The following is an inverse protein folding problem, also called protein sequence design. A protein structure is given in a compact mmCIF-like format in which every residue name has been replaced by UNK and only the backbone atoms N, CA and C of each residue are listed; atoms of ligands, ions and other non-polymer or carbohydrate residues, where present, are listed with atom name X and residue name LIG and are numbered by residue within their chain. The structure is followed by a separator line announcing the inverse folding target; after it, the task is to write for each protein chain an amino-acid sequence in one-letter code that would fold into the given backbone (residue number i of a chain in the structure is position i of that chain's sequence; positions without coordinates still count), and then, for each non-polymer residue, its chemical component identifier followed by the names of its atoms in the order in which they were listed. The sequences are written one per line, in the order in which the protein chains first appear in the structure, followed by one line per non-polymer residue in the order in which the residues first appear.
data_IF_745296178085
#
_entry.id   IF_745296178085
#
_cell.length_a   1.000
_cell.length_b   1.000
_cell.length_c   1.000
_cell.angle_alpha   90.00
_cell.angle_beta   90.00
_cell.angle_gamma   90.00
#
_symmetry.space_group_name_H-M   'P 1'
#
loop_
_entity.id
_entity.type
_entity.pdbx_description
1 polymer ?
#
# COMPACT_ATOMS: atom_id res chain seq x y z
N UNK A 1 1.75 -23.20 21.82
CA UNK A 1 1.60 -22.35 20.67
C UNK A 1 2.67 -22.25 19.54
N UNK A 2 4.18 -21.92 20.49
CA UNK A 2 5.55 -21.62 19.85
C UNK A 2 5.88 -22.86 18.50
N UNK A 3 5.09 -24.46 19.37
CA UNK A 3 5.11 -25.34 18.48
C UNK A 3 4.41 -25.47 16.82
N UNK A 4 3.45 -25.02 17.24
CA UNK A 4 2.18 -25.46 15.94
C UNK A 4 2.82 -23.96 15.07
N UNK A 5 3.03 -22.63 15.41
CA UNK A 5 3.70 -21.85 14.42
C UNK A 5 4.76 -22.53 13.39
N UNK A 6 5.91 -22.64 14.41
CA UNK A 6 7.08 -23.72 13.56
C UNK A 6 6.58 -24.46 12.76
N UNK A 7 6.03 -25.71 13.33
CA UNK A 7 5.87 -26.50 12.14
C UNK A 7 5.01 -26.13 11.14
N UNK A 8 4.00 -24.42 11.41
CA UNK A 8 3.18 -24.42 10.15
C UNK A 8 4.38 -23.64 8.90
N UNK A 9 5.37 -22.72 9.69
CA UNK A 9 6.37 -22.12 8.96
C UNK A 9 7.54 -22.78 8.39
N UNK A 10 8.04 -24.39 9.05
CA UNK A 10 8.37 -25.14 8.27
C UNK A 10 7.74 -25.95 7.23
N UNK A 11 6.58 -26.20 6.86
CA UNK A 11 5.68 -26.97 5.95
C UNK A 11 5.71 -25.34 5.12
N UNK A 12 5.49 -24.40 5.18
CA UNK A 12 5.54 -23.27 3.96
C UNK A 12 6.61 -23.04 3.60
N UNK A 13 7.78 -23.01 4.41
CA UNK A 13 9.46 -22.85 3.69
C UNK A 13 10.12 -24.24 3.14
N UNK A 14 9.68 -25.40 3.31
CA UNK A 14 9.72 -26.60 2.73
C UNK A 14 9.52 -26.10 1.43
N UNK A 15 8.30 -25.66 0.96
CA UNK A 15 7.56 -25.25 -0.54
C UNK A 15 7.89 -24.12 -1.17
N UNK A 16 8.47 -23.15 0.01
CA UNK A 16 9.13 -21.94 -0.90
C UNK A 16 10.72 -21.37 -0.41
N UNK A 17 11.29 -22.51 -1.12
CA UNK A 17 12.49 -22.21 -0.86
C UNK A 17 13.49 -21.13 -1.33
N UNK A 18 14.17 -20.67 -0.76
CA UNK A 18 14.78 -19.15 -1.50
C UNK A 18 13.72 -18.11 -1.58
N UNK A 19 12.46 -17.94 -0.86
CA UNK A 19 11.67 -17.09 -1.04
C UNK A 19 11.58 -15.85 0.46
N UNK A 20 12.88 -15.18 0.56
CA UNK A 20 12.62 -14.54 1.75
C UNK A 20 11.44 -13.31 2.51
N UNK A 21 11.12 -12.85 1.66
CA UNK A 21 10.88 -11.25 1.27
C UNK A 21 8.94 -12.23 1.71
N UNK A 22 8.59 -13.03 0.91
CA UNK A 22 7.28 -13.87 1.35
C UNK A 22 7.58 -14.83 2.75
N UNK A 23 8.43 -15.58 3.19
CA UNK A 23 8.47 -16.24 4.13
C UNK A 23 8.55 -15.10 5.96
N UNK A 24 8.79 -13.88 5.46
CA UNK A 24 8.69 -12.96 6.22
C UNK A 24 7.18 -12.23 6.68
N UNK A 25 6.68 -12.05 5.25
CA UNK A 25 5.42 -11.85 5.51
C UNK A 25 4.54 -12.82 6.09
N UNK A 26 4.60 -14.20 5.88
CA UNK A 26 3.91 -15.26 6.18
C UNK A 26 4.17 -15.13 7.75
N UNK A 27 5.55 -15.38 8.44
CA UNK A 27 6.06 -14.96 9.94
C UNK A 27 4.75 -14.24 10.08
N UNK A 28 4.86 -12.94 10.14
CA UNK A 28 4.45 -11.98 10.99
C UNK A 28 2.64 -12.28 10.99
N UNK A 29 2.22 -12.43 9.68
CA UNK A 29 0.54 -12.79 10.01
C UNK A 29 0.11 -14.64 9.92
N UNK A 30 1.37 -15.35 10.70
CA UNK A 30 1.37 -16.23 11.17
C UNK A 30 1.29 -16.42 12.77
N UNK A 31 2.63 -15.62 13.63
CA UNK A 31 2.37 -15.11 14.92
C UNK A 31 1.16 -14.56 15.58
N UNK A 32 0.06 -13.83 14.20
CA UNK A 32 -0.81 -13.12 15.23
C UNK A 32 -2.30 -14.20 14.82
N UNK A 33 -2.42 -15.03 13.76
CA UNK A 33 -3.31 -15.49 13.42
C UNK A 33 -3.57 -17.28 13.63
N UNK A 34 -2.62 -17.44 13.50
CA UNK A 34 -2.61 -18.75 14.56
C UNK A 34 -2.76 -19.36 16.20
N UNK A 35 -2.54 -18.23 16.74
CA UNK A 35 -3.01 -18.56 18.18
C UNK A 35 -4.59 -17.66 18.31
N UNK A 36 -5.07 -17.07 17.35
CA UNK A 36 -6.49 -17.29 16.75
C UNK A 36 -7.17 -18.36 16.07
N UNK A 37 -6.85 -19.21 15.31
CA UNK A 37 -7.25 -20.16 14.68
C UNK A 37 -7.44 -21.33 15.89
N UNK A 38 -6.26 -21.39 16.73
CA UNK A 38 -6.11 -22.64 17.69
C UNK A 38 -7.43 -22.01 18.72
N UNK A 39 -8.12 -21.30 18.97
CA UNK A 39 -9.58 -21.15 19.83
C UNK A 39 -10.16 -21.05 19.31
N UNK A 40 -10.77 -21.19 17.84
CA UNK A 40 -11.87 -21.34 16.80
C UNK A 40 -12.26 -22.37 16.53
N UNK A 41 -13.47 -23.43 16.83
CA UNK A 41 -13.52 -24.75 16.08
C UNK A 41 -13.77 -24.87 14.96
N UNK A 42 -14.21 -23.61 14.15
CA UNK A 42 -14.55 -23.28 13.31
C UNK A 42 -13.62 -23.30 11.94
N UNK A 43 -12.31 -22.67 12.24
CA UNK A 43 -10.82 -22.72 11.92
C UNK A 43 -9.83 -23.71 12.28
N UNK A 44 -10.00 -24.65 13.28
CA UNK A 44 -9.13 -25.40 13.28
C UNK A 44 -9.53 -26.28 13.14
N UNK A 45 -8.19 -27.16 12.07
CA UNK A 45 -8.22 -28.24 11.16
C UNK A 45 -8.66 -28.04 9.70
N UNK A 46 -8.91 -27.01 9.09
CA UNK A 46 -9.83 -26.94 8.22
C UNK A 46 -8.19 -26.26 7.21
N UNK A 47 -7.31 -26.10 7.55
CA UNK A 47 -5.90 -25.73 6.83
C UNK A 47 -6.20 -24.55 5.97
N UNK A 48 -6.69 -23.80 6.79
CA UNK A 48 -7.23 -22.50 5.73
C UNK A 48 -6.58 -21.63 5.64
N UNK A 49 -5.67 -21.30 6.77
CA UNK A 49 -4.00 -19.98 6.67
C UNK A 49 -3.36 -21.13 5.49
N UNK A 50 -3.11 -22.50 5.63
CA UNK A 50 -2.23 -23.22 4.24
C UNK A 50 -2.72 -23.18 2.86
N UNK A 51 -3.85 -22.87 2.98
CA UNK A 51 -4.52 -22.16 1.97
C UNK A 51 -4.44 -20.99 1.27
N UNK A 52 -4.72 -20.27 1.76
CA UNK A 52 -3.99 -18.72 1.56
C UNK A 52 -2.94 -18.32 1.71
N UNK A 53 -1.84 -18.90 1.74
CA UNK A 53 -0.37 -18.64 1.55
C UNK A 53 0.04 -19.59 0.36
N UNK A 54 -0.44 -20.40 -0.26
CA UNK A 54 -0.78 -21.13 -1.42
C UNK A 54 -1.36 -20.31 -2.63
N UNK A 55 -0.42 -19.56 -3.49
CA UNK A 55 -1.18 -19.11 -4.39
C UNK A 55 -2.09 -19.83 -5.53
N UNK A 56 -3.40 -19.45 -5.53
CA UNK A 56 -4.37 -20.59 -6.44
C UNK A 56 -3.95 -20.51 -8.01
N UNK A 57 -2.86 -19.44 -8.36
CA UNK A 57 -2.01 -19.27 -9.44
C UNK A 57 -1.05 -19.06 -9.84
N UNK A 58 0.07 -19.63 -10.70
CA UNK A 58 0.91 -18.29 -10.55
C UNK A 58 1.42 -18.30 -12.07
N UNK A 59 1.50 -17.06 -12.83
CA UNK A 59 1.59 -16.82 -14.30
C UNK A 59 2.86 -16.38 -14.37
N UNK A 60 3.65 -16.94 -15.18
CA UNK A 60 4.87 -16.47 -15.44
C UNK A 60 4.80 -16.78 -17.51
N UNK A 61 5.40 -15.70 -17.87
CA UNK A 61 5.47 -15.73 -19.26
C UNK A 61 6.54 -14.64 -19.95
N UNK A 62 7.29 -14.83 -20.95
CA UNK A 62 8.20 -14.04 -21.32
C UNK A 62 7.90 -12.92 -22.09
N UNK A 63 7.96 -11.48 -22.20
CA UNK A 63 8.28 -10.17 -22.67
C UNK A 63 9.07 -9.65 -23.89
N UNK A 64 9.43 -10.32 -25.00
CA UNK A 64 10.14 -9.52 -26.40
C UNK A 64 9.72 -8.48 -26.85
N UNK A 65 10.47 -7.51 -26.59
CA UNK A 65 10.05 -6.15 -27.34
C UNK A 65 11.69 -5.45 -27.56
N UNK A 66 11.13 -4.42 -28.52
CA UNK A 66 12.23 -3.51 -29.03
C UNK A 66 12.59 -2.31 -28.64
N UNK A 67 14.07 -2.11 -28.11
CA UNK A 67 14.46 -1.16 -27.73
C UNK A 67 14.56 0.09 -29.00
N UNK A 68 14.92 2.01 -28.44
CA UNK A 68 15.17 2.37 -29.70
C UNK A 68 16.38 2.40 -30.99
N UNK A 69 17.35 1.02 -30.46
CA UNK A 69 18.16 0.75 -31.16
C UNK A 69 18.02 -0.25 -32.31
N UNK A 70 16.68 -0.33 -32.28
CA UNK A 70 16.37 -1.34 -32.96
C UNK A 70 16.78 -3.22 -32.34
N UNK A 71 17.17 -3.01 -31.11
CA UNK A 71 17.70 -4.59 -30.07
C UNK A 71 16.74 -5.00 -29.45
N UNK A 72 16.87 -6.57 -29.25
CA UNK A 72 15.46 -7.03 -28.80
C UNK A 72 16.10 -7.19 -27.36
N UNK A 73 14.79 -6.69 -26.71
CA UNK A 73 15.34 -6.83 -25.65
C UNK A 73 14.55 -8.09 -24.76
N UNK A 74 14.68 -9.05 -23.43
CA UNK A 74 13.46 -9.97 -23.16
C UNK A 74 13.75 -9.85 -21.58
N UNK A 75 12.37 -9.13 -20.98
CA UNK A 75 11.53 -9.37 -19.79
C UNK A 75 10.97 -10.68 -19.34
N UNK A 76 10.80 -11.20 -17.78
CA UNK A 76 10.06 -11.34 -17.37
C UNK A 76 8.72 -10.48 -16.70
N UNK A 77 7.60 -11.22 -17.33
CA UNK A 77 6.57 -10.70 -16.92
C UNK A 77 5.83 -12.22 -16.13
N UNK A 78 4.89 -11.12 -14.83
CA UNK A 78 4.71 -12.53 -13.72
C UNK A 78 2.90 -11.64 -13.43
N UNK A 79 2.20 -12.90 -13.28
CA UNK A 79 0.65 -12.34 -12.24
C UNK A 79 0.93 -13.52 -11.21
N UNK A 80 0.74 -13.52 -9.89
CA UNK A 80 0.14 -14.01 -8.98
C UNK A 80 -1.02 -13.71 -8.35
N UNK A 81 -1.90 -14.93 -8.90
CA UNK A 81 -3.51 -14.75 -8.81
C UNK A 81 -3.46 -15.75 -7.17
N UNK A 82 -3.58 -14.51 -5.55
CA UNK A 82 -3.45 -15.60 -4.60
C UNK A 82 -4.66 -15.83 -4.02
N UNK A 83 -5.77 -15.40 -3.88
CA UNK A 83 -7.08 -15.88 -3.43
C UNK A 83 -8.24 -14.53 -3.85
N UNK A 84 -9.22 -15.62 -3.95
CA UNK A 84 -10.48 -15.00 -4.55
C UNK A 84 -11.76 -15.62 -4.08
N UNK A 85 -11.61 -15.50 -2.97
CA UNK A 85 -13.08 -16.07 -1.98
C UNK A 85 -14.18 -15.04 -1.61
N UNK A 86 -13.14 -14.01 -2.24
CA UNK A 86 -14.18 -12.44 -1.38
C UNK A 86 -13.76 -11.71 -3.03
N UNK A 87 -13.68 -11.81 -3.72
CA UNK A 87 -13.95 -11.41 -5.27
C UNK A 87 -12.68 -11.33 -6.09
N UNK A 88 -12.77 -10.75 -7.78
CA UNK A 88 -11.50 -10.82 -8.40
C UNK A 88 -10.65 -10.35 -8.30
N UNK A 89 -9.05 -11.01 -8.31
CA UNK A 89 -8.21 -10.60 -7.76
C UNK A 89 -7.78 -9.46 -8.12
N UNK A 90 -7.28 -8.59 -7.19
CA UNK A 90 -6.99 -7.21 -7.07
C UNK A 90 -5.43 -6.94 -6.75
N UNK A 91 -4.83 -5.48 -7.17
CA UNK A 91 -3.15 -5.82 -6.63
C UNK A 91 -2.53 -4.97 -8.03
N UNK A 92 -1.63 -4.13 -7.98
CA UNK A 92 -0.44 -3.65 -8.91
C UNK A 92 0.30 -4.56 -9.54
N UNK A 93 0.71 -4.25 -10.79
CA UNK A 93 2.00 -4.25 -11.29
C UNK A 93 3.05 -3.25 -10.96
N UNK A 94 4.23 -4.04 -10.95
CA UNK A 94 5.16 -3.14 -10.60
C UNK A 94 6.32 -3.55 -11.52
N UNK A 95 6.95 -2.69 -12.30
CA UNK A 95 7.95 -2.91 -13.07
C UNK A 95 9.23 -2.13 -12.71
N UNK A 96 10.21 -3.10 -12.14
CA UNK A 96 11.58 -2.76 -11.21
C UNK A 96 12.57 -3.85 -11.75
N UNK A 97 13.40 -3.92 -11.77
CA UNK A 97 14.56 -4.87 -11.99
C UNK A 97 14.71 -5.17 -10.89
N UNK A 98 14.36 -5.36 -9.63
CA UNK A 98 14.51 -6.31 -8.27
C UNK A 98 13.21 -7.47 -8.19
N UNK A 99 11.85 -7.38 -9.05
CA UNK A 99 11.10 -7.96 -9.25
C UNK A 99 11.58 -9.29 -9.38
N UNK A 100 10.87 -10.15 -8.62
CA UNK A 100 11.15 -11.46 -8.46
C UNK A 100 9.85 -12.25 -8.05
N UNK A 101 9.98 -14.06 -8.23
CA UNK A 101 8.27 -14.29 -7.43
C UNK A 101 8.36 -14.19 -6.08
N UNK A 102 9.44 -14.19 -5.52
CA UNK A 102 9.28 -14.19 -3.76
C UNK A 102 8.66 -12.65 -3.39
N UNK A 103 9.60 -11.55 -4.06
CA UNK A 103 8.50 -9.99 -3.86
C UNK A 103 7.04 -10.05 -4.30
N UNK A 104 6.90 -10.93 -5.41
CA UNK A 104 5.56 -10.68 -6.19
C UNK A 104 4.47 -11.62 -5.02
N UNK A 105 5.14 -13.00 -4.85
CA UNK A 105 4.05 -13.60 -3.49
C UNK A 105 3.80 -13.09 -2.84
N UNK A 106 4.87 -12.59 -1.47
CA UNK A 106 5.06 -11.81 -0.49
C UNK A 106 3.83 -10.27 -0.55
N UNK A 107 3.91 -9.62 -1.98
CA UNK A 107 3.10 -8.68 -2.07
C UNK A 107 1.76 -8.75 -2.57
N UNK A 108 1.62 -10.25 -3.04
CA UNK A 108 0.19 -10.92 -3.24
C UNK A 108 -0.39 -11.25 -2.09
N UNK A 109 -0.05 -11.35 -1.40
CA UNK A 109 -0.71 -12.20 0.07
C UNK A 109 -0.85 -11.27 1.29
N UNK A 110 -0.14 -10.27 0.94
CA UNK A 110 -0.16 -9.03 1.79
C UNK A 110 -1.30 -8.08 1.03
N UNK A 111 -1.33 -8.75 -0.24
CA UNK A 111 -2.83 -7.44 -0.38
C UNK A 111 -4.24 -8.66 -0.31
N UNK A 112 -4.21 -9.72 0.21
CA UNK A 112 -5.21 -10.70 0.68
C UNK A 112 -5.94 -9.57 1.47
N UNK A 113 -5.19 -9.31 3.10
CA UNK A 113 -5.28 -9.03 4.16
C UNK A 113 -5.99 -7.13 4.13
N UNK A 114 -5.15 -6.63 3.10
CA UNK A 114 -5.12 -5.46 2.53
C UNK A 114 -6.81 -5.31 2.35
N UNK A 115 -7.05 -6.09 0.89
CA UNK A 115 -8.42 -5.90 0.33
C UNK A 115 -9.49 -6.22 0.88
N UNK A 116 -9.57 -7.19 2.42
CA UNK A 116 -10.53 -7.48 3.15
C UNK A 116 -10.66 -6.45 3.56
N UNK A 117 -9.63 -5.87 4.33
CA UNK A 117 -10.27 -4.58 5.38
C UNK A 117 -11.03 -4.04 4.44
N UNK A 118 -10.77 -3.40 3.51
CA UNK A 118 -11.65 -2.54 2.60
C UNK A 118 -12.81 -2.62 2.55
N UNK A 119 -13.59 -3.88 3.12
CA UNK A 119 -15.06 -4.66 3.05
C UNK A 119 -15.62 -4.54 1.72
N UNK A 120 -14.97 -3.75 0.66
CA UNK A 120 -14.81 -4.54 -0.69
C UNK A 120 -15.22 -5.70 -1.24
N UNK A 121 -15.67 -5.96 -2.37
CA UNK A 121 -15.33 -7.53 -3.17
C UNK A 121 -14.24 -7.53 -3.72
N UNK A 122 -13.12 -7.79 -3.48
CA UNK A 122 -11.54 -7.66 -4.09
C UNK A 122 -10.71 -8.85 -3.25
N UNK A 123 -10.48 -9.79 -4.05
CA UNK A 123 -9.62 -10.86 -3.32
C UNK A 123 -8.42 -10.34 -3.48
N UNK A 124 -7.53 -10.91 -3.71
CA UNK A 124 -5.45 -10.57 -3.47
C UNK A 124 -4.53 -11.33 -4.74
N UNK A 125 -4.05 -9.91 -5.59
CA UNK A 125 -3.43 -10.51 -6.59
C UNK A 125 -2.02 -9.20 -6.54
N UNK A 126 -0.90 -9.74 -7.42
CA UNK A 126 -0.06 -8.97 -7.67
C UNK A 126 0.71 -9.59 -9.01
N UNK A 127 1.43 -8.30 -9.83
CA UNK A 127 2.13 -9.21 -10.93
C UNK A 127 3.18 -7.65 -11.04
N UNK A 128 4.05 -8.10 -12.31
CA UNK A 128 4.96 -7.29 -12.47
C UNK A 128 5.94 -7.89 -13.49
N UNK A 129 6.78 -7.02 -13.87
CA UNK A 129 8.42 -7.20 -14.57
C UNK A 129 9.33 -6.86 -13.83
N UNK A 130 10.61 -7.52 -14.28
CA UNK A 130 11.87 -7.00 -14.17
C UNK A 130 12.54 -5.79 -14.85
N UNK A 131 11.52 -5.12 -16.04
CA UNK A 131 11.93 -3.84 -17.04
C UNK A 131 12.27 -2.87 -15.61
N UNK A 132 12.96 -2.51 -15.77
CA UNK A 132 13.12 -1.10 -15.27
C UNK A 132 12.96 0.09 -16.61
N UNK A 133 11.67 1.03 -16.36
CA UNK A 133 10.91 2.36 -16.83
C UNK A 133 11.90 3.46 -17.20
N UNK A 134 12.56 3.67 -15.49
CA UNK A 134 13.62 4.82 -15.54
C UNK A 134 14.55 5.09 -16.32
N UNK A 135 14.57 5.90 -17.69
CA UNK A 135 15.69 6.44 -17.91
C UNK A 135 15.30 5.37 -19.85
N UNK A 136 13.84 4.77 -20.13
CA UNK A 136 13.38 4.71 -21.38
C UNK A 136 12.57 5.89 -21.90
N UNK A 137 12.39 5.61 -22.73
CA UNK A 137 12.00 6.85 -23.97
C UNK A 137 10.22 6.04 -23.48
N UNK A 138 9.31 7.48 -23.89
CA UNK A 138 8.19 6.88 -23.51
C UNK A 138 7.57 5.55 -24.54
N UNK A 139 7.75 5.69 -26.08
CA UNK A 139 7.94 4.99 -26.91
C UNK A 139 8.39 3.55 -26.60
N UNK A 140 9.46 3.35 -25.85
CA UNK A 140 10.04 2.16 -25.12
C UNK A 140 9.38 1.90 -24.64
N UNK A 141 8.80 2.18 -23.71
CA UNK A 141 7.62 2.25 -22.65
C UNK A 141 6.46 1.59 -23.00
N UNK A 142 5.82 2.09 -23.84
CA UNK A 142 4.63 1.60 -24.78
C UNK A 142 4.96 0.54 -25.18
N UNK A 143 5.88 0.44 -26.25
CA UNK A 143 6.30 -1.38 -26.35
C UNK A 143 6.75 -2.33 -26.02
N UNK A 144 7.03 -2.07 -24.80
CA UNK A 144 6.86 -2.99 -23.59
C UNK A 144 5.90 -3.27 -22.77
N UNK A 145 4.92 -1.84 -22.85
CA UNK A 145 3.77 -2.34 -21.73
C UNK A 145 2.65 -3.08 -22.58
N UNK A 146 2.45 -3.06 -24.28
CA UNK A 146 1.95 -3.69 -25.33
C UNK A 146 2.18 -5.06 -25.46
N UNK A 147 3.54 -5.36 -25.33
CA UNK A 147 4.48 -6.81 -25.52
C UNK A 147 3.69 -7.52 -24.11
N UNK A 148 3.79 -7.04 -23.01
CA UNK A 148 3.37 -7.38 -21.21
C UNK A 148 1.97 -7.62 -21.57
N UNK A 149 1.09 -6.65 -22.19
CA UNK A 149 -0.42 -6.58 -21.97
C UNK A 149 -0.62 -7.88 -23.27
N UNK A 150 -0.24 -8.07 -24.51
CA UNK A 150 -0.25 -9.34 -25.01
C UNK A 150 -0.17 -10.64 -24.65
N UNK A 151 0.25 -11.21 -23.59
CA UNK A 151 0.57 -12.08 -22.90
C UNK A 151 -0.78 -12.07 -21.88
N UNK A 152 -0.24 -11.40 -20.71
CA UNK A 152 -1.53 -10.64 -19.40
C UNK A 152 -3.08 -10.81 -19.99
N UNK A 153 -3.44 -10.35 -20.94
CA UNK A 153 -4.62 -10.21 -21.30
C UNK A 153 -5.43 -11.18 -21.57
N UNK A 154 -5.21 -12.69 -21.88
CA UNK A 154 -5.83 -13.66 -21.26
C UNK A 154 -6.02 -14.35 -20.02
N UNK A 155 -5.59 -13.98 -18.81
CA UNK A 155 -5.42 -13.79 -17.80
C UNK A 155 -6.36 -12.85 -16.91
N UNK A 156 -6.43 -11.77 -17.44
CA UNK A 156 -7.00 -10.31 -16.72
C UNK A 156 -8.28 -10.06 -17.11
N UNK A 157 -9.07 -9.37 -16.52
CA UNK A 157 -10.66 -8.99 -17.05
C UNK A 157 -11.20 -8.68 -15.71
N UNK A 158 -12.47 -8.08 -15.86
CA UNK A 158 -13.64 -7.08 -15.14
C UNK A 158 -14.07 -7.92 -13.78
N UNK A 159 -14.09 -9.23 -14.06
CA UNK A 159 -14.68 -10.54 -12.81
C UNK A 159 -13.51 -10.96 -12.84
N UNK A 160 -12.75 -10.99 -13.10
CA UNK A 160 -11.45 -12.24 -12.84
C UNK A 160 -10.19 -11.86 -12.02
N UNK A 161 -9.66 -10.83 -12.45
CA UNK A 161 -8.35 -9.98 -12.34
C UNK A 161 -8.24 -8.63 -12.65
N UNK A 162 -7.82 -8.02 -12.19
CA UNK A 162 -8.67 -6.18 -12.01
C UNK A 162 -7.01 -5.60 -11.71
N UNK A 163 -5.79 -5.71 -12.41
CA UNK A 163 -4.49 -5.22 -12.33
C UNK A 163 -4.59 -3.57 -11.90
N UNK A 164 -3.45 -2.87 -11.13
CA UNK A 164 -3.73 -1.31 -10.94
C UNK A 164 -2.15 -0.79 -11.24
N UNK A 165 -1.88 0.58 -10.49
CA UNK A 165 -0.27 0.59 -10.60
C UNK A 165 0.50 0.51 -9.07
N UNK A 166 1.41 0.58 -9.84
CA UNK A 166 2.50 0.02 -8.10
C UNK A 166 3.96 0.84 -9.05
N UNK A 167 4.93 0.65 -8.61
CA UNK A 167 6.25 1.23 -8.50
C UNK A 167 6.68 0.96 -10.23
N UNK A 168 7.27 1.76 -11.18
CA UNK A 168 6.90 1.70 -11.99
C UNK A 168 6.05 1.59 -12.88
N UNK A 169 4.67 1.63 -12.40
CA UNK A 169 3.60 1.23 -13.41
C UNK A 169 2.48 3.03 -12.84
N UNK A 170 2.58 3.77 -13.59
CA UNK A 170 1.96 4.99 -13.11
C UNK A 170 0.81 5.30 -14.13
N UNK A 171 -0.02 6.16 -14.38
CA UNK A 171 -1.09 6.58 -15.22
C UNK A 171 -0.86 6.27 -16.79
N UNK A 172 0.85 7.21 -17.22
CA UNK A 172 0.81 6.51 -18.31
C UNK A 172 1.47 5.23 -18.90
N UNK A 173 1.76 4.43 -17.80
CA UNK A 173 1.44 2.57 -18.13
C UNK A 173 0.23 2.04 -18.11
N UNK A 174 -0.32 2.06 -17.29
CA UNK A 174 -1.79 2.08 -16.93
C UNK A 174 -2.21 2.44 -18.36
N UNK A 175 -2.28 3.59 -19.05
CA UNK A 175 -2.99 3.31 -20.22
C UNK A 175 -2.20 3.32 -21.50
N UNK A 176 -1.12 2.75 -21.41
CA UNK A 176 -0.46 1.73 -22.82
C UNK A 176 -1.17 -0.05 -22.81
N UNK A 177 -1.16 -0.30 -21.27
CA UNK A 177 -1.68 -1.40 -20.62
C UNK A 177 -2.90 -1.67 -20.90
N UNK A 178 -3.96 -0.57 -20.97
CA UNK A 178 -5.56 -0.51 -21.20
C UNK A 178 -5.66 -0.58 -22.64
N UNK A 179 -5.22 0.52 -23.55
CA UNK A 179 -5.04 0.76 -24.48
C UNK A 179 -4.87 -0.42 -25.59
N UNK A 180 -3.60 -1.62 -25.37
CA UNK A 180 -3.29 -2.55 -25.82
C UNK A 180 -4.28 -3.77 -25.51
N UNK A 181 -4.70 -4.13 -24.47
CA UNK A 181 -5.98 -5.06 -23.74
C UNK A 181 -7.08 -4.76 -24.65
N UNK A 182 -7.97 -2.95 -24.06
CA UNK A 182 -8.76 -2.55 -25.80
C UNK A 182 -8.91 -3.67 -26.75
N UNK A 183 -7.38 -3.21 -27.35
CA UNK A 183 -7.25 -3.71 -29.03
C UNK A 183 -7.44 -5.02 -29.19
N UNK A 184 -7.13 -6.23 -28.23
CA UNK A 184 -6.64 -7.28 -27.80
C UNK A 184 -8.10 -8.15 -27.64
N UNK A 185 -8.77 -7.52 -26.89
CA UNK A 185 -10.49 -8.10 -26.92
C UNK A 185 -11.66 -7.02 -27.00
N UNK A 186 -11.11 -6.01 -28.03
CA UNK A 186 -12.03 -5.40 -28.32
C UNK A 186 -13.58 -5.19 -27.73
N UNK A 187 -12.82 -4.46 -26.79
CA UNK A 187 -14.18 -4.23 -25.35
C UNK A 187 -13.57 -3.00 -24.92
N UNK A 188 -14.40 -2.46 -23.90
CA UNK A 188 -14.02 -0.70 -23.20
C UNK A 188 -14.49 -1.55 -21.83
N UNK A 189 -13.90 -1.99 -20.55
CA UNK A 189 -14.37 -2.49 -19.55
C UNK A 189 -13.20 -2.00 -18.33
N UNK A 190 -13.89 -2.15 -17.01
CA UNK A 190 -13.04 -1.89 -16.14
C UNK A 190 -11.88 -2.99 -15.52
N UNK A 191 -11.24 -3.16 -16.70
CA UNK A 191 -10.18 -4.40 -16.15
C UNK A 191 -9.01 -3.46 -15.65
N UNK A 192 -8.64 -2.38 -15.50
CA UNK A 192 -7.28 -2.06 -14.72
C UNK A 192 -8.48 -1.11 -14.11
N UNK A 193 -7.36 -0.29 -12.88
CA UNK A 193 -7.55 0.43 -12.17
C UNK A 193 -6.28 2.11 -12.35
N UNK A 194 -6.60 3.14 -11.61
CA UNK A 194 -5.32 3.76 -11.62
C UNK A 194 -5.62 4.51 -13.45
N UNK A 195 -6.57 4.51 -14.03
CA UNK A 195 -7.08 5.22 -15.41
C UNK A 195 -7.32 6.81 -15.30
N UNK A 196 -6.74 7.16 -16.34
CA UNK A 196 -7.57 8.74 -16.58
C UNK A 196 -8.76 8.97 -16.48
N UNK A 197 -9.23 10.14 -16.06
CA UNK A 197 -10.11 10.71 -15.76
C UNK A 197 -11.27 10.50 -16.73
N UNK A 198 -10.97 10.53 -17.79
CA UNK A 198 -11.72 10.53 -19.23
C UNK A 198 -11.98 9.26 -19.89
N UNK A 199 -11.38 8.21 -19.57
CA UNK A 199 -11.53 6.72 -19.51
C UNK A 199 -11.76 5.90 -18.70
N UNK A 200 -12.33 6.38 -18.00
CA UNK A 200 -13.19 4.94 -16.55
C UNK A 200 -12.28 5.34 -15.25
N UNK A 201 -11.51 6.69 -15.10
CA UNK A 201 -10.43 6.83 -13.58
C UNK A 201 -11.86 7.21 -12.86
N UNK A 202 -11.57 7.01 -11.17
CA UNK A 202 -11.82 7.92 -10.46
C UNK A 202 -11.35 8.97 -9.89
N UNK A 203 -12.25 10.10 -9.70
CA UNK A 203 -11.60 11.23 -8.56
C UNK A 203 -10.77 10.54 -7.44
N UNK A 204 -10.08 11.32 -6.65
CA UNK A 204 -9.51 10.98 -5.45
C UNK A 204 -8.13 9.77 -5.84
N UNK A 205 -8.22 8.78 -7.00
CA UNK A 205 -7.79 8.10 -7.15
C UNK A 205 -6.24 8.14 -6.65
N UNK A 206 -5.20 9.74 -7.48
CA UNK A 206 -4.30 9.73 -6.85
C UNK A 206 -3.73 10.10 -5.28
N UNK A 207 -4.45 10.58 -4.98
CA UNK A 207 -4.51 11.04 -3.26
C UNK A 207 -5.07 10.23 -2.26
N UNK A 208 -5.82 9.38 -2.48
CA UNK A 208 -6.75 7.74 -1.62
C UNK A 208 -5.57 7.59 -0.78
N UNK A 209 -4.25 7.38 -1.23
CA UNK A 209 -3.00 6.56 -0.16
C UNK A 209 -2.58 7.43 0.92
N UNK A 210 -2.62 8.68 0.34
CA UNK A 210 -2.10 10.12 1.52
C UNK A 210 -3.55 10.16 2.26
N UNK A 211 -4.51 10.67 1.69
CA UNK A 211 -5.93 10.74 2.79
C UNK A 211 -6.34 9.44 3.70
N UNK A 212 -6.13 8.47 3.04
CA UNK A 212 -6.45 7.27 3.55
C UNK A 212 -5.43 6.67 5.39
N UNK A 213 -4.41 7.16 5.43
CA UNK A 213 -3.14 7.31 6.09
C UNK A 213 -3.95 8.14 7.11
N UNK A 214 -4.03 9.46 6.94
CA UNK A 214 -4.56 10.46 7.61
C UNK A 214 -5.58 10.53 8.27
N UNK A 215 -6.98 10.11 7.41
CA UNK A 215 -8.80 9.93 7.99
C UNK A 215 -8.44 8.43 9.00
N UNK A 216 -7.34 7.36 8.54
CA UNK A 216 -7.15 6.25 10.04
C UNK A 216 -6.52 6.71 10.68
N UNK A 217 -5.28 7.07 11.01
CA UNK A 217 -4.54 7.85 12.20
C UNK A 217 -5.61 9.17 12.74
N UNK A 218 -6.70 9.44 12.05
CA UNK A 218 -7.76 10.60 12.95
C UNK A 218 -8.74 9.70 13.71
N UNK A 219 -9.06 8.33 13.09
CA UNK A 219 -9.74 7.40 13.78
C UNK A 219 -8.93 6.88 15.28
N UNK A 220 -7.90 6.67 14.79
CA UNK A 220 -7.20 6.11 16.03
C UNK A 220 -6.91 7.01 17.21
N UNK A 221 -6.85 8.65 17.12
CA UNK A 221 -6.86 9.40 17.61
C UNK A 221 -7.65 9.81 18.45
N UNK A 222 -9.25 9.86 17.27
CA UNK A 222 -10.37 10.01 18.12
C UNK A 222 -10.76 9.09 18.67
N UNK A 223 -10.29 8.05 18.98
CA UNK A 223 -10.55 6.67 19.76
C UNK A 223 -9.89 7.06 21.60
N UNK A 224 -8.49 7.94 21.38
CA UNK A 224 -8.17 8.55 22.77
C UNK A 224 -8.55 9.48 22.89
N UNK A 225 -9.90 10.06 22.40
CA UNK A 225 -10.53 11.65 22.56
C UNK A 225 -8.81 12.80 21.84
N UNK A 226 -8.48 12.20 20.97
CA UNK A 226 -7.46 12.84 20.92
C UNK A 226 -7.94 13.55 18.90
N UNK A 227 -6.49 14.21 18.61
CA UNK A 227 -6.96 14.55 17.05
C UNK A 227 -6.28 15.43 16.65
N UNK A 228 -6.23 15.85 14.89
CA UNK A 228 -4.68 16.47 14.66
C UNK A 228 -4.71 17.99 14.93
N UNK A 229 -5.95 18.63 15.53
CA UNK A 229 -5.80 19.65 15.67
C UNK A 229 -4.67 20.39 16.51
N UNK A 230 -4.06 21.27 16.35
CA UNK A 230 -2.89 21.84 17.29
C UNK A 230 -1.88 20.74 17.30
N UNK A 231 -2.00 19.51 16.53
CA UNK A 231 -0.02 18.65 16.80
C UNK A 231 0.85 18.85 15.48
N UNK A 232 2.14 18.80 16.22
CA UNK A 232 3.02 18.19 15.38
C UNK A 232 3.36 17.49 14.66
N UNK A 233 3.03 17.32 13.39
CA UNK A 233 3.47 16.39 12.92
C UNK A 233 4.15 16.12 11.52
N UNK A 234 5.45 15.20 12.12
CA UNK A 234 6.29 14.58 10.88
C UNK A 234 5.89 13.80 9.73
N UNK A 235 6.02 14.23 8.52
CA UNK A 235 6.38 12.87 7.78
C UNK A 235 7.48 13.01 6.76
N UNK A 236 7.48 11.94 6.25
CA UNK A 236 8.84 11.70 5.17
C UNK A 236 8.26 11.42 4.23
N UNK A 237 9.23 11.35 3.19
CA UNK A 237 9.31 11.53 1.69
C UNK A 237 8.49 12.91 1.03
N UNK A 238 8.65 12.90 -0.18
CA UNK A 238 8.07 14.38 -0.97
C UNK A 238 6.99 13.67 -1.96
N UNK A 239 6.99 12.11 -1.82
CA UNK A 239 6.41 11.69 -2.88
C UNK A 239 4.73 12.01 -2.56
N UNK A 240 3.96 11.71 -3.83
CA UNK A 240 2.35 12.01 -3.95
C UNK A 240 1.48 11.08 -2.19
N UNK A 241 1.92 10.71 -1.46
CA UNK A 241 1.23 9.88 -0.18
C UNK A 241 1.79 11.00 0.35
N UNK A 242 3.08 11.59 0.43
CA UNK A 242 3.72 12.60 1.29
C UNK A 242 2.95 13.92 1.83
N UNK A 243 2.78 14.36 0.23
CA UNK A 243 2.37 15.54 -0.30
C UNK A 243 0.84 15.69 0.12
N UNK A 244 -0.10 14.72 -0.02
CA UNK A 244 -1.61 14.36 0.00
C UNK A 244 -1.64 14.13 1.51
N UNK A 245 -1.27 13.70 2.20
CA UNK A 245 -0.69 13.34 3.78
C UNK A 245 -0.96 14.70 4.36
N UNK A 246 0.51 15.20 3.75
CA UNK A 246 0.10 16.71 4.33
C UNK A 246 -1.06 18.17 3.86
N UNK A 247 -1.40 17.23 2.97
CA UNK A 247 -2.87 18.47 2.75
C UNK A 247 -3.70 17.95 3.76
N UNK A 248 -3.89 16.88 3.85
CA UNK A 248 -5.13 16.27 5.35
C UNK A 248 -5.12 16.75 6.57
N UNK A 249 -3.73 16.62 6.74
CA UNK A 249 -3.30 16.85 8.12
C UNK A 249 -3.35 18.26 8.41
N UNK A 250 -3.08 19.25 7.66
CA UNK A 250 -3.39 20.67 7.41
C UNK A 250 -4.67 21.31 7.37
N UNK A 251 -5.79 20.69 6.76
CA UNK A 251 -7.04 20.63 6.79
C UNK A 251 -7.67 20.68 8.19
N UNK A 252 -7.20 19.42 8.77
CA UNK A 252 -7.42 19.07 10.08
C UNK A 252 -6.78 19.77 11.26
N UNK A 253 -6.16 20.79 10.77
CA UNK A 253 -5.62 21.79 11.57
C UNK A 253 -4.14 21.06 12.34
N UNK A 254 -3.53 20.14 12.15
CA UNK A 254 -2.27 19.45 12.65
C UNK A 254 -1.12 20.58 11.94
N UNK A 255 0.21 20.73 12.10
CA UNK A 255 1.16 21.32 12.04
C UNK A 255 2.38 20.45 11.10
N UNK A 256 2.49 20.40 9.96
CA UNK A 256 3.15 19.36 9.31
C UNK A 256 5.01 20.45 9.00
N UNK A 257 5.52 19.36 10.07
CA UNK A 257 6.97 20.05 10.15
C UNK A 257 7.82 19.72 9.13
N UNK A 258 8.27 18.97 8.71
CA UNK A 258 8.80 18.26 7.82
C UNK A 258 8.48 17.41 6.48
N UNK A 259 9.36 17.96 5.48
CA UNK A 259 9.19 16.65 4.29
C UNK A 259 10.40 15.68 3.71
N UNK A 260 11.02 15.01 3.30
CA UNK A 260 12.21 14.61 2.77
C UNK A 260 12.09 13.89 1.26
N UNK A 261 13.28 14.08 0.49
CA UNK A 261 13.71 12.94 0.06
C UNK A 261 15.68 12.15 0.15
N UNK A 262 15.64 11.55 -0.92
CA UNK A 262 16.92 10.34 -0.59
C UNK A 262 17.93 11.11 -0.37
N UNK A 263 18.18 12.78 -0.37
CA UNK A 263 19.23 13.27 -0.12
C UNK A 263 19.01 14.26 1.07
N UNK A 264 17.89 14.16 2.19
CA UNK A 264 17.58 14.73 3.21
C UNK A 264 16.30 14.81 3.48
N UNK A 265 16.33 15.87 4.50
CA UNK A 265 14.31 16.37 4.67
C UNK A 265 14.81 17.91 5.19
N UNK A 266 13.79 18.81 4.91
CA UNK A 266 13.65 19.86 5.18
C UNK A 266 12.93 20.13 6.89
N UNK A 267 12.78 20.87 7.24
CA UNK A 267 12.15 20.97 8.60
C UNK A 267 11.99 22.46 8.33
N UNK A 268 10.74 23.04 8.89
CA UNK A 268 9.94 24.25 8.56
C UNK A 268 9.30 24.18 10.20
N UNK A 269 9.60 25.22 10.86
CA UNK A 269 9.57 25.43 12.46
C UNK A 269 8.07 25.58 12.55
N UNK A 270 7.69 26.81 11.43
CA UNK A 270 6.16 27.13 11.09
C UNK A 270 5.56 26.78 10.81
N UNK A 271 5.56 25.48 10.01
CA UNK A 271 4.98 24.50 9.49
C UNK A 271 4.96 24.77 8.28
N UNK A 272 4.98 23.83 7.38
CA UNK A 272 4.18 23.72 5.92
C UNK A 272 2.69 23.70 5.37
N UNK A 273 2.44 24.83 5.13
CA UNK A 273 0.60 25.30 5.14
C UNK A 273 0.54 24.80 3.36
N UNK A 274 -0.54 25.65 2.96
CA UNK A 274 -1.40 25.44 1.96
C UNK A 274 0.02 25.57 0.45
N UNK A 275 0.23 26.83 0.88
CA UNK A 275 0.77 27.67 -0.32
C UNK A 275 2.37 27.34 -0.34
N UNK A 276 2.70 26.17 0.95
CA UNK A 276 4.39 26.10 1.02
C UNK A 276 4.40 24.63 0.50
N UNK A 277 3.34 23.54 0.76
CA UNK A 277 3.20 22.54 0.19
C UNK A 277 2.97 22.70 -1.56
N UNK A 278 2.08 23.33 -2.21
CA UNK A 278 1.95 23.47 -3.71
C UNK A 278 3.19 24.00 -4.48
N UNK A 279 4.26 24.81 -3.64
CA UNK A 279 5.69 25.31 -3.57
C UNK A 279 6.45 23.70 -3.88
N UNK A 280 6.12 23.01 -3.01
CA UNK A 280 6.83 21.98 -2.96
C UNK A 280 6.50 20.71 -3.99
N UNK A 281 5.01 20.91 -4.37
CA UNK A 281 4.28 19.93 -5.11
C UNK A 281 4.89 20.47 -6.40
N UNK A 282 4.84 21.96 -6.90
CA UNK A 282 5.60 22.13 -8.09
C UNK A 282 7.29 21.71 -8.24
N UNK A 283 7.83 21.86 -7.16
CA UNK A 283 9.74 21.63 -7.28
C UNK A 283 9.44 19.78 -7.60
N UNK A 284 8.69 19.02 -6.83
CA UNK A 284 8.79 17.78 -6.72
C UNK A 284 8.05 16.91 -8.42
N UNK A 285 6.98 17.27 -8.62
CA UNK A 285 6.15 16.91 -9.83
C UNK A 285 6.52 17.40 -11.13
N UNK A 286 6.76 18.77 -10.99
CA UNK A 286 7.08 19.67 -12.56
C UNK A 286 8.77 20.08 -12.70
N UNK A 287 9.34 20.20 -11.86
CA UNK A 287 10.48 20.65 -11.90
C UNK A 287 11.71 19.79 -11.81
N UNK A 288 11.31 18.40 -10.88
CA UNK A 288 12.01 16.81 -10.15
C UNK A 288 12.87 17.31 -9.44
N UNK A 289 13.34 18.38 -8.56
CA UNK A 289 14.30 18.90 -8.30
C UNK A 289 14.31 18.34 -6.50
N UNK A 290 15.37 18.22 -6.19
CA UNK A 290 15.50 17.97 -4.70
C UNK A 290 14.72 18.85 -3.52
N UNK A 291 14.79 18.49 -2.74
CA UNK A 291 14.09 19.06 -1.62
C UNK A 291 14.20 20.07 -0.86
N UNK A 292 15.79 19.67 -0.76
CA UNK A 292 16.88 21.80 -0.35
C UNK A 292 16.76 22.61 -1.10
N UNK A 293 16.15 22.42 -2.37
CA UNK A 293 15.86 23.50 -3.33
C UNK A 293 14.59 24.46 -2.71
N UNK A 294 13.95 23.64 -1.84
CA UNK A 294 12.74 24.66 -1.15
C UNK A 294 12.96 25.89 -0.28
N UNK A 295 14.47 25.85 0.22
CA UNK A 295 14.86 27.03 0.95
C UNK A 295 15.16 27.73 0.19
N UNK A 296 15.55 28.11 -1.27
CA UNK A 296 15.49 29.16 -2.05
C UNK A 296 14.52 29.75 -2.00
N UNK A 297 12.88 29.24 -1.58
CA UNK A 297 11.61 30.09 -1.48
C UNK A 297 12.01 30.39 0.05
N UNK A 298 12.21 29.80 0.76
CA UNK A 298 11.71 29.20 2.21
C UNK A 298 13.33 29.67 2.83
N UNK A 299 13.53 30.78 3.43
CA UNK A 299 15.45 31.02 4.20
C UNK A 299 15.60 30.54 5.55
N UNK A 300 14.15 30.49 6.10
CA UNK A 300 13.89 30.63 7.40
C UNK A 300 13.99 28.97 8.01
N UNK A 301 13.48 28.03 7.26
CA UNK A 301 13.59 26.29 6.88
C UNK A 301 14.79 25.89 6.99
N UNK A 302 15.24 24.69 7.83
CA UNK A 302 16.68 24.08 7.38
C UNK A 302 16.34 23.16 6.52
N UNK A 303 17.43 22.48 5.90
CA UNK A 303 17.71 20.83 5.21
C UNK A 303 19.11 20.03 6.01
N UNK A 304 18.59 19.08 6.92
CA UNK A 304 19.24 18.19 7.08
C UNK A 304 19.94 17.23 6.52
N UNK A 305 20.98 17.54 5.37
CA UNK A 305 21.89 16.23 4.57
C UNK A 305 21.46 15.30 5.30
N UNK A 306 21.48 14.05 4.38
CA UNK A 306 21.64 12.70 4.71
C UNK A 306 21.26 12.12 5.61
N UNK A 307 19.92 12.94 6.42
CA UNK A 307 19.57 12.38 7.46
C UNK A 307 18.07 11.98 7.54
N UNK A 308 17.34 11.40 8.30
CA UNK A 308 15.72 11.35 8.44
C UNK A 308 15.14 12.19 9.58
N UNK A 309 13.93 12.48 9.21
CA UNK A 309 12.68 13.39 10.28
C UNK A 309 12.56 12.87 11.34
N UNK A 310 13.01 11.67 11.92
CA UNK A 310 12.19 11.11 13.23
C UNK A 310 13.10 11.75 14.22
N UNK A 311 14.57 12.35 14.34
CA UNK A 311 15.11 13.78 15.64
C UNK A 311 14.33 15.05 15.58
N UNK A 312 13.28 15.04 14.82
CA UNK A 312 12.49 16.17 15.19
C UNK A 312 11.37 15.64 16.08
N UNK A 313 10.97 16.34 17.14
CA UNK A 313 9.76 16.21 18.65
C UNK A 313 8.81 16.49 17.72
N UNK A 314 7.64 15.85 17.87
CA UNK A 314 6.65 15.31 17.25
C UNK A 314 5.37 14.79 17.79
N UNK A 315 3.99 15.01 17.66
CA UNK A 315 3.32 14.32 18.14
C UNK A 315 2.72 13.19 17.89
N UNK A 316 2.91 13.07 16.25
CA UNK A 316 2.69 12.23 14.78
C UNK A 316 3.85 11.94 14.15
N UNK A 317 4.02 10.85 13.84
CA UNK A 317 4.82 10.71 12.83
C UNK A 317 3.93 9.23 11.39
N UNK A 318 4.30 10.07 10.64
CA UNK A 318 3.76 9.63 8.91
C UNK A 318 4.94 9.23 8.17
N UNK A 319 5.48 7.44 8.43
CA UNK A 319 6.38 7.40 7.61
C UNK A 319 6.06 6.61 6.13
N UNK A 320 6.08 7.72 5.00
CA UNK A 320 5.48 8.31 3.55
C UNK A 320 6.52 8.36 2.43
N UNK A 321 7.97 7.74 2.76
CA UNK A 321 8.54 7.45 1.49
C UNK A 321 8.85 6.16 1.41
N UNK A 322 9.96 5.16 1.90
CA UNK A 322 9.92 3.69 1.55
C UNK A 322 10.35 2.96 2.49
N UNK A 323 10.14 1.79 2.17
CA UNK A 323 10.15 0.66 2.59
C UNK A 323 11.48 0.44 3.91
N UNK A 324 11.60 0.34 5.13
CA UNK A 324 12.35 -0.12 5.87
C UNK A 324 13.29 1.22 6.44
N UNK A 325 12.74 2.52 6.60
CA UNK A 325 13.10 3.66 6.41
C UNK A 325 12.87 4.08 7.87
N UNK A 326 12.34 3.61 9.28
CA UNK A 326 12.31 3.47 10.52
C UNK A 326 12.28 2.51 11.20
N UNK A 327 13.97 3.07 11.40
CA UNK A 327 14.51 1.34 12.45
C UNK A 327 14.54 1.79 13.56
N UNK A 328 14.88 0.52 14.53
CA UNK A 328 15.06 0.63 16.36
C UNK A 328 15.12 2.07 17.08
N UNK A 329 16.35 2.53 16.42
CA UNK A 329 16.75 3.61 16.87
C UNK A 329 15.80 5.39 16.56
N UNK A 330 15.45 4.80 15.40
CA UNK A 330 14.38 5.89 14.91
C UNK A 330 13.10 6.17 15.87
N UNK A 331 12.77 4.70 16.32
CA UNK A 331 11.50 4.57 17.17
C UNK A 331 11.96 4.81 18.64
N UNK A 332 13.32 4.68 19.02
CA UNK A 332 13.93 4.86 19.99
C UNK A 332 13.45 6.90 20.09
N UNK A 333 13.75 7.41 19.41
CA UNK A 333 14.24 9.19 19.03
C UNK A 333 12.70 9.32 19.26
N UNK A 334 11.29 8.66 18.77
CA UNK A 334 10.15 9.16 18.43
C UNK A 334 9.31 8.95 20.32
N UNK A 335 10.11 7.57 20.80
CA UNK A 335 9.47 7.80 22.48
C UNK A 335 9.99 8.44 23.24
N UNK A 336 11.31 8.53 23.08
CA UNK A 336 12.16 9.58 24.05
C UNK A 336 11.06 11.06 23.55
N UNK A 337 10.48 11.70 22.12
CA UNK A 337 9.87 13.03 22.25
C UNK A 337 8.66 12.79 22.09
N UNK A 338 8.40 11.63 23.43
CA UNK A 338 7.05 11.42 23.49
C UNK A 338 5.46 11.98 22.35
N UNK A 339 6.11 11.00 21.07
CA UNK A 339 4.84 10.60 19.97
C UNK A 339 3.73 9.72 20.62
N UNK A 340 2.97 10.43 19.90
CA UNK A 340 1.30 9.19 20.95
C UNK A 340 1.20 8.30 19.66
N UNK A 341 1.43 8.99 18.34
CA UNK A 341 0.99 7.96 16.94
C UNK A 341 1.74 8.15 15.82
N UNK A 342 1.93 6.48 15.29
CA UNK A 342 2.76 6.52 13.98
C UNK A 342 1.71 6.00 12.88
N UNK A 343 1.40 6.35 11.83
CA UNK A 343 0.50 5.95 10.92
C UNK A 343 1.47 5.88 9.47
N UNK A 344 1.56 4.16 9.21
CA UNK A 344 2.22 4.37 8.19
C UNK A 344 1.37 4.27 6.40
N UNK A 345 2.24 5.26 5.77
CA UNK A 345 1.95 5.76 4.22
C UNK A 345 2.50 4.75 3.77
N UNK A 346 3.77 4.31 3.45
CA UNK A 346 4.67 3.42 2.70
C UNK A 346 4.04 2.25 3.32
N UNK A 347 4.99 1.16 2.20
CA UNK A 347 4.28 -0.08 2.07
C UNK A 347 5.56 -0.64 3.24
N UNK A 348 5.41 -1.44 4.55
CA UNK A 348 6.38 -1.63 5.72
C UNK A 348 7.73 -0.70 6.12
N UNK A 349 7.33 0.62 5.87
CA UNK A 349 8.49 1.62 6.14
C UNK A 349 9.13 1.10 7.67
N UNK A 350 8.58 0.51 8.76
CA UNK A 350 8.49 0.74 9.70
C UNK A 350 9.67 -1.21 10.25
N UNK A 351 10.89 -1.01 10.67
CA UNK A 351 11.03 -2.73 10.66
C UNK A 351 10.72 -3.34 12.00
N UNK A 352 10.85 -4.37 11.89
CA UNK A 352 10.11 -5.52 12.92
C UNK A 352 10.59 -4.71 14.46
N UNK A 353 11.85 -4.57 14.57
CA UNK A 353 12.36 -3.67 15.66
C UNK A 353 11.49 -2.52 16.39
N UNK A 354 11.74 -1.41 15.06
CA UNK A 354 10.98 -0.49 15.22
C UNK A 354 9.36 -0.58 15.85
N UNK A 355 8.57 -1.09 15.33
CA UNK A 355 7.28 -1.70 15.73
C UNK A 355 7.34 -1.89 17.21
N UNK A 356 7.86 -3.13 17.84
CA UNK A 356 8.19 -3.28 18.91
C UNK A 356 8.57 -2.72 19.91
N UNK A 357 9.63 -1.82 19.50
CA UNK A 357 9.86 -0.58 20.04
C UNK A 357 8.48 0.17 20.24
N UNK A 358 7.56 0.63 19.32
CA UNK A 358 6.40 1.87 19.31
C UNK A 358 5.49 0.82 20.37
N UNK A 359 5.22 -0.04 20.08
CA UNK A 359 4.14 -0.91 20.71
C UNK A 359 4.46 -0.95 22.23
N UNK A 360 5.17 -1.29 22.46
CA UNK A 360 6.13 -1.38 23.72
C UNK A 360 5.58 -0.67 25.16
N UNK A 361 5.91 0.65 24.64
CA UNK A 361 6.03 2.14 24.55
C UNK A 361 4.50 2.62 24.91
N UNK A 362 3.85 1.89 24.43
CA UNK A 362 1.79 2.28 24.06
C UNK A 362 1.39 3.67 23.17
N UNK A 363 2.78 3.75 22.30
CA UNK A 363 2.47 4.34 21.29
C UNK A 363 1.54 3.30 20.06
N UNK A 364 -0.16 4.52 19.92
CA UNK A 364 -0.48 4.48 18.79
C UNK A 364 -0.04 3.90 17.29
N UNK A 365 0.17 2.61 16.82
CA UNK A 365 0.97 2.39 15.62
C UNK A 365 -0.16 1.57 14.76
N UNK A 366 -0.37 2.37 13.88
CA UNK A 366 -1.18 1.67 12.41
C UNK A 366 -0.26 1.00 11.40
N UNK A 367 -0.48 -0.16 11.13
CA UNK A 367 0.46 -0.86 10.32
C UNK A 367 -0.11 -0.48 8.81
N UNK A 368 0.67 -0.45 7.79
CA UNK A 368 0.37 0.32 6.34
C UNK A 368 -0.84 -0.65 5.27
N UNK A 369 -1.03 -2.31 5.72
CA UNK A 369 -1.54 -2.69 5.42
C UNK A 369 -3.27 -2.14 5.71
N UNK A 370 -3.28 -1.71 6.90
CA UNK A 370 -4.26 -0.70 7.60
C UNK A 370 -4.52 0.42 6.97
N UNK A 371 -3.65 1.52 7.50
CA UNK A 371 -3.83 2.84 7.37
C UNK A 371 -3.26 3.04 6.04
N UNK A 372 -2.81 2.37 4.65
CA UNK A 372 -2.50 2.70 3.69
C UNK A 372 -3.60 2.21 2.70
N UNK A 373 -4.47 1.58 3.44
CA UNK A 373 -5.56 1.27 2.47
C UNK A 373 -6.25 1.98 1.42
N UNK A 374 -6.39 3.12 1.62
CA UNK A 374 -7.06 4.11 1.00
C UNK A 374 -7.15 4.13 -0.48
N UNK A 375 -5.84 3.98 -1.11
CA UNK A 375 -5.42 3.71 -2.40
C UNK A 375 -5.70 2.21 -3.39
N UNK A 376 -6.29 1.23 -2.73
CA UNK A 376 -6.86 0.47 -2.74
C UNK A 376 -8.50 0.05 -2.94
N UNK A 377 -8.97 1.18 -1.65
CA UNK A 377 -10.27 1.30 -1.09
C UNK A 377 -10.62 2.07 -2.36
N UNK A 378 -10.24 3.27 -3.22
CA UNK A 378 -10.60 4.14 -3.76
C UNK A 378 -10.33 3.08 -5.33
N UNK A 379 -9.41 1.97 -5.52
CA UNK A 379 -9.55 1.61 -6.87
C UNK A 379 -10.62 0.12 -6.66
N UNK A 380 -11.16 -0.25 -5.39
CA UNK A 380 -12.54 -0.54 -5.75
C UNK A 380 -13.91 0.09 -6.00
N UNK A 381 -13.94 1.18 -5.98
CA UNK A 381 -14.80 2.43 -5.57
C UNK A 381 -14.72 2.92 -7.36
N UNK A 382 -13.36 2.84 -8.44
CA UNK A 382 -13.41 2.97 -9.72
C UNK A 382 -14.16 1.51 -10.44
N UNK A 383 -13.65 0.26 -9.90
CA UNK A 383 -14.27 -0.58 -10.56
C UNK A 383 -16.01 -0.51 -10.16
N UNK A 384 -16.30 -0.17 -9.17
CA UNK A 384 -17.92 0.44 -8.77
C UNK A 384 -18.11 1.16 -9.57
N UNK A 385 -17.81 2.01 -10.09
CA UNK A 385 -18.26 3.53 -10.80
C UNK A 385 -18.04 2.88 -12.41
N UNK A 386 -17.25 1.80 -12.68
CA UNK A 386 -17.31 1.11 -14.19
C UNK A 386 -17.83 0.35 -14.19
N UNK A 387 -18.89 -0.88 -13.55
CA UNK A 387 -19.91 -1.15 -13.41
C UNK A 387 -20.75 -0.75 -13.76
N UNK A 388 -21.00 0.54 -13.13
CA UNK A 388 -22.31 1.14 -13.38
C UNK A 388 -22.16 2.37 -14.82
N UNK A 389 -21.11 2.39 -15.06
CA UNK A 389 -20.84 3.22 -16.22
C UNK A 389 -20.98 4.75 -15.33
N UNK A 390 -20.88 5.02 -14.31
CA UNK A 390 -21.52 6.20 -14.00
C UNK A 390 -20.56 6.73 -12.95
N UNK A 391 -19.91 8.05 -13.24
CA UNK A 391 -18.93 8.85 -12.42
C UNK A 391 -19.63 9.13 -11.04
N UNK A 392 -18.87 9.36 -9.85
CA UNK A 392 -18.99 9.85 -8.65
C UNK A 392 -18.43 11.13 -8.74
N UNK A 393 -19.18 11.93 -7.72
CA UNK A 393 -18.50 13.41 -7.71
C UNK A 393 -17.11 13.40 -6.59
N UNK A 394 -16.34 14.31 -6.34
CA UNK A 394 -14.73 14.28 -5.24
C UNK A 394 -15.49 13.86 -4.00
N UNK A 395 -16.86 14.63 -3.73
CA UNK A 395 -17.43 14.78 -2.27
C UNK A 395 -17.87 13.20 -2.31
N UNK A 396 -18.71 12.53 -3.09
CA UNK A 396 -19.30 10.93 -2.94
C UNK A 396 -18.16 10.55 -2.99
N UNK A 397 -16.53 10.05 -3.32
CA UNK A 397 -15.56 9.61 -3.39
C UNK A 397 -15.17 9.72 -1.91
N UNK A 398 -14.88 10.86 -1.50
CA UNK A 398 -14.14 11.31 -0.33
C UNK A 398 -14.67 10.71 0.68
N UNK A 399 -16.51 10.56 1.04
CA UNK A 399 -17.01 10.82 1.74
C UNK A 399 -16.81 8.94 1.82
N UNK A 400 -16.89 7.94 0.50
CA UNK A 400 -17.08 6.73 0.67
C UNK A 400 -15.80 6.28 1.60
N UNK A 401 -14.52 7.03 0.87
CA UNK A 401 -13.07 6.96 1.42
C UNK A 401 -13.09 7.32 3.02
N UNK A 402 -13.68 8.36 4.00
CA UNK A 402 -13.25 8.49 4.89
C UNK A 402 -14.57 7.08 5.78
N UNK A 403 -15.45 6.82 5.06
CA UNK A 403 -16.31 5.92 5.51
C UNK A 403 -15.22 4.66 5.62
N UNK A 404 -14.88 3.94 4.63
CA UNK A 404 -14.47 2.92 4.27
C UNK A 404 -13.05 2.65 5.34
N UNK A 405 -12.12 4.04 5.23
CA UNK A 405 -11.81 4.00 6.59
C UNK A 405 -11.82 3.95 7.93
N UNK A 406 -13.07 4.20 8.24
CA UNK A 406 -13.86 4.37 9.66
C UNK A 406 -13.93 2.69 9.91
N UNK A 407 -14.33 2.21 9.01
CA UNK A 407 -14.67 0.76 8.92
C UNK A 407 -13.33 -0.14 9.12
N UNK A 408 -11.88 -0.30 8.31
CA UNK A 408 -10.93 -0.36 8.49
C UNK A 408 -10.33 -0.41 9.88
N UNK A 409 -10.54 0.74 10.68
CA UNK A 409 -10.27 1.16 12.09
C UNK A 409 -10.81 0.51 12.87
N UNK A 410 -12.42 0.26 12.79
CA UNK A 410 -13.19 -0.28 13.35
C UNK A 410 -13.04 -1.88 13.67
N UNK A 411 -12.82 -2.31 12.71
CA UNK A 411 -12.37 -3.78 11.97
C UNK A 411 -11.27 -3.95 13.31
N UNK A 412 -10.00 -3.47 13.23
CA UNK A 412 -9.40 -3.36 13.88
C UNK A 412 -9.27 -3.33 15.73
N UNK A 413 -10.17 -2.62 15.81
CA UNK A 413 -10.78 -2.33 17.29
C UNK A 413 -11.02 -3.82 17.66
N UNK A 414 -12.12 -4.01 16.91
CA UNK A 414 -12.71 -5.49 17.53
C UNK A 414 -11.66 -7.01 17.43
N UNK A 415 -10.51 -7.06 17.14
CA UNK A 415 -9.57 -7.90 16.90
C UNK A 415 -8.31 -7.52 17.81
N UNK A 416 -7.89 -6.48 17.77
CA UNK A 416 -7.40 -6.00 18.29
C UNK A 416 -7.49 -5.36 19.73
N UNK A 417 -8.07 -4.94 20.37
CA UNK A 417 -8.03 -4.49 21.48
C UNK A 417 -7.74 -4.96 22.92
N UNK A 418 -6.83 -4.61 23.84
CA UNK A 418 -6.44 -5.39 24.90
C UNK A 418 -7.06 -5.02 25.85
N UNK A 419 -5.97 -4.59 27.23
CA UNK A 419 -6.62 -4.65 28.33
C UNK A 419 -6.68 -2.52 28.57
N UNK A 420 -5.56 -2.25 28.42
CA UNK A 420 -5.09 -0.72 27.90
C UNK A 420 -4.72 -0.30 26.41
N UNK A 421 -4.50 -1.46 25.87
CA UNK A 421 -4.21 -0.88 24.48
C UNK A 421 -4.94 -1.50 23.05
N UNK A 422 -4.97 -0.96 21.86
CA UNK A 422 -5.00 -1.52 20.64
C UNK A 422 -3.70 -1.99 19.93
N UNK A 423 -3.62 -3.24 19.71
CA UNK A 423 -2.43 -3.77 19.14
C UNK A 423 -3.33 -4.10 17.32
N UNK A 424 -3.44 -2.74 16.79
CA UNK A 424 -3.72 -2.75 14.86
C UNK A 424 -3.08 -3.43 14.30
N UNK A 425 -1.59 -4.09 14.64
CA UNK A 425 -0.80 -5.01 14.01
C UNK A 425 -1.71 -6.46 13.70
N UNK A 426 -2.21 -6.71 15.00
CA UNK A 426 -3.03 -8.09 15.51
C UNK A 426 -4.45 -7.33 15.06
N UNK A 427 -4.97 -6.92 15.03
CA UNK A 427 -6.54 -6.21 14.56
C UNK A 427 -6.62 -6.56 12.95
N UNK A 428 -5.53 -5.90 12.29
CA UNK A 428 -5.72 -5.72 11.11
C UNK A 428 -5.45 -7.32 10.11
N UNK A 429 -4.23 -8.04 10.89
CA UNK A 429 -4.31 -9.42 10.41
C UNK A 429 -5.54 -10.46 10.78
N UNK A 430 -6.03 -10.11 11.81
CA UNK A 430 -6.94 -11.03 12.06
C UNK A 430 -8.59 -10.68 11.68
N UNK A 431 -8.69 -9.42 11.26
CA UNK A 431 -9.86 -8.73 10.72
C UNK A 431 -9.59 -9.55 8.88
N UNK A 432 -8.78 -9.32 8.98
CA UNK A 432 -8.45 -9.56 7.04
C UNK A 432 -8.30 -10.99 7.07
N UNK A 433 -8.14 -12.18 8.10
CA UNK A 433 -8.06 -13.08 7.95
C UNK A 433 -9.80 -13.89 8.15
N UNK A 434 -10.19 -13.00 9.20
CA UNK A 434 -11.91 -13.94 9.55
C UNK A 434 -12.24 -13.49 7.99
N UNK A 435 -12.44 -12.68 7.12
CA UNK A 435 -13.53 -12.11 6.56
C UNK A 435 -13.11 -13.14 5.18
N UNK A 436 -11.55 -13.41 4.55
CA UNK A 436 -11.37 -14.21 4.05
C UNK A 436 -11.82 -16.01 4.36
N UNK A 437 -11.36 -16.38 5.55
CA UNK A 437 -11.44 -17.86 5.93
C UNK A 437 -13.34 -17.91 5.74
N UNK A 438 -13.68 -16.82 6.32
CA UNK A 438 -15.54 -17.19 6.49
C UNK A 438 -15.60 -17.33 5.35
N UNK A 439 -15.52 -16.66 4.09
CA UNK A 439 -15.96 -16.87 2.49
C UNK A 439 -15.08 -18.19 1.97
N UNK A 440 -13.65 -18.87 1.97
CA UNK A 440 -13.36 -19.95 2.03
C UNK A 440 -14.10 -21.16 2.69
N UNK A 441 -14.85 -21.09 3.88
CA UNK A 441 -15.02 -21.91 4.40
C UNK A 441 -16.85 -22.27 3.89
N UNK A 442 -17.20 -21.20 3.31
CA UNK A 442 -18.82 -21.14 2.71
C UNK A 442 -18.67 -21.77 1.31
N UNK A 443 -17.43 -21.30 0.92
CA UNK A 443 -17.40 -22.06 -0.83
C UNK A 443 -17.01 -23.27 -0.90
N UNK A 444 -16.24 -23.58 0.48
CA UNK A 444 -16.15 -25.58 0.41
C UNK A 444 -14.23 -25.38 0.24
N UNK A 445 -14.02 -26.70 -0.17
CA UNK A 445 -12.51 -26.87 -1.02
C UNK A 445 -12.50 -26.85 -2.67
N UNK A 446 -12.39 -25.29 -2.84
CA UNK A 446 -12.12 -25.06 -4.62
C UNK A 446 -11.01 -24.69 -4.99
#
# INVERSE_FOLDING_TARGET
MDKIIKQFLAEVNQRNQNEPEFMQAVTEVAETVIPYIVKKDIYYGQNILLRMVEPERVISFRVAWINDKEEIEVNRGYRIEMNSAIGPYKGGLRFHPSVNLSILKFLAFEQIFKNSLTTLPMGGGKGGSDFNPKGKTDTEVMRFCQSFMTELFRHIGPNRDIPAGDIGVGSREIGYLFGQYKRLKNEFTGVLTGKGISWGGSLIRPEATGYGVVYFTQKMLEHQGEGFKGKKVVISGSGNVAQCAAEIVTQLGGTVLTLSDSSGYIYDKSGIDEEKLSHIMELKNKRRARIDVYLKKYPEAKFFKNRKPWEIPCDIALPCATQNELGEKDADLLVKHSCICVGEGANMPSSPKAINRLTMNNILYAPGKASNAGGVAVSGLEMAQNSLRYNWTREEVDDKLKSIMGDIHQSCLDYGKEKNYVNYVKGANIAGFVKVADAMLAQGVV
#
